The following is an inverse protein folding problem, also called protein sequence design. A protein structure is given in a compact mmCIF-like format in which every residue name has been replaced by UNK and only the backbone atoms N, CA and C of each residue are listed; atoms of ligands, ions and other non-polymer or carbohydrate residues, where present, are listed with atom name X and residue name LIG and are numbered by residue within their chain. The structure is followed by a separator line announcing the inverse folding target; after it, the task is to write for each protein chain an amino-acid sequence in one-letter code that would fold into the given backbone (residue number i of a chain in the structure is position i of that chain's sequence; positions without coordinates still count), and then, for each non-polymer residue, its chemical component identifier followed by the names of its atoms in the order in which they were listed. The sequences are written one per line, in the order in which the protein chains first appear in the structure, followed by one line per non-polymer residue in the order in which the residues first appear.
data_IF_780310482777
#
_entry.id   IF_780310482777
#
_cell.length_a   1.000
_cell.length_b   1.000
_cell.length_c   1.000
_cell.angle_alpha   90.00
_cell.angle_beta   90.00
_cell.angle_gamma   90.00
#
_symmetry.space_group_name_H-M   'P 1'
#
loop_
_entity.id
_entity.type
_entity.pdbx_description
1 polymer ?
#
# COMPACT_ATOMS: atom_id res chain seq x y z
N UNK A 1 -11.60 27.92 -10.90
CA UNK A 1 -12.21 26.88 -9.62
C UNK A 1 -10.80 26.27 -8.99
N UNK A 2 -10.34 26.93 -7.65
CA UNK A 2 -9.31 26.36 -7.00
C UNK A 2 -9.62 25.17 -6.78
N UNK A 3 -8.90 24.18 -7.29
CA UNK A 3 -8.61 22.68 -7.47
C UNK A 3 -8.49 22.58 -6.09
N UNK A 4 -9.43 21.97 -5.01
CA UNK A 4 -9.13 21.61 -3.79
C UNK A 4 -7.90 20.52 -3.40
N UNK A 5 -7.18 20.62 -2.45
CA UNK A 5 -6.33 19.52 -2.64
C UNK A 5 -6.75 18.28 -2.11
N UNK A 6 -7.09 16.76 -2.22
CA UNK A 6 -6.96 15.74 -2.35
C UNK A 6 -6.27 14.88 -0.86
N UNK A 7 -6.83 14.89 0.06
CA UNK A 7 -6.36 15.12 1.83
C UNK A 7 -6.33 13.23 1.66
N UNK A 8 -5.02 12.93 1.90
CA UNK A 8 -4.80 11.44 1.56
C UNK A 8 -3.89 10.56 2.80
N UNK A 9 -4.15 9.11 3.32
CA UNK A 9 -3.28 8.58 3.87
C UNK A 9 -2.47 7.48 3.51
N UNK A 10 -1.42 7.39 4.04
CA UNK A 10 -0.15 6.32 3.81
C UNK A 10 -0.06 5.50 4.65
N UNK A 11 -0.99 4.18 4.93
CA UNK A 11 -0.56 2.95 5.55
C UNK A 11 0.69 2.24 4.82
N UNK A 12 1.56 2.12 5.59
CA UNK A 12 3.02 1.23 4.65
C UNK A 12 3.86 2.93 4.52
N UNK A 13 4.05 4.05 4.68
CA UNK A 13 4.45 5.13 3.68
C UNK A 13 6.24 4.94 4.08
N UNK A 14 6.97 4.03 4.54
CA UNK A 14 8.21 4.17 4.60
C UNK A 14 8.65 2.60 4.00
N UNK A 15 7.61 2.10 3.11
CA UNK A 15 7.99 0.57 2.46
C UNK A 15 8.25 1.16 0.82
N UNK A 16 8.38 0.25 -0.13
CA UNK A 16 8.41 0.94 -1.85
C UNK A 16 7.58 1.70 -2.12
N UNK A 17 6.32 1.22 -1.42
CA UNK A 17 4.85 1.82 -2.35
C UNK A 17 4.81 3.41 -2.06
N UNK A 18 5.28 3.21 -0.23
CA UNK A 18 5.00 4.60 0.07
C UNK A 18 6.04 5.50 0.13
N UNK A 19 7.25 5.19 -0.33
CA UNK A 19 8.24 5.83 -0.97
C UNK A 19 7.92 6.38 -2.64
N UNK A 20 7.41 5.22 -3.43
CA UNK A 20 7.22 5.70 -4.45
C UNK A 20 5.75 6.91 -4.32
N UNK A 21 5.04 6.80 -3.58
CA UNK A 21 3.87 7.54 -3.59
C UNK A 21 4.11 8.99 -3.36
N UNK A 22 4.96 9.12 -2.17
CA UNK A 22 5.80 10.60 -1.90
C UNK A 22 6.46 10.93 -2.47
N UNK A 23 6.91 10.33 -3.76
CA UNK A 23 8.04 10.65 -5.10
C UNK A 23 7.01 11.59 -6.23
N UNK A 24 5.49 10.92 -6.02
CA UNK A 24 4.53 11.44 -6.59
C UNK A 24 3.78 12.72 -5.96
N UNK A 25 3.99 12.41 -4.69
CA UNK A 25 3.20 13.83 -4.12
C UNK A 25 4.14 15.03 -3.99
N UNK A 26 5.39 15.00 -3.89
CA UNK A 26 6.51 15.78 -4.19
C UNK A 26 6.68 16.59 -5.12
N UNK A 27 5.78 15.87 -6.47
CA UNK A 27 6.10 16.59 -7.81
C UNK A 27 4.36 17.27 -7.95
N UNK A 28 3.92 16.83 -6.92
CA UNK A 28 2.21 17.82 -7.35
C UNK A 28 1.83 18.31 -5.81
N UNK A 29 2.36 19.20 -5.24
CA UNK A 29 1.99 19.35 -3.64
C UNK A 29 0.90 20.49 -4.25
N UNK A 30 0.32 20.97 -5.16
CA UNK A 30 -0.80 21.86 -5.64
C UNK A 30 -1.86 21.12 -5.36
N UNK A 31 -2.14 19.36 -5.69
CA UNK A 31 -3.14 18.61 -5.58
C UNK A 31 -3.36 17.70 -4.49
N UNK A 32 -1.74 17.89 -3.37
CA UNK A 32 -2.33 16.31 -2.69
C UNK A 32 -2.06 17.24 -1.37
N UNK A 33 -2.80 16.57 -0.41
CA UNK A 33 -2.11 17.23 0.99
C UNK A 33 -2.25 15.49 1.98
N UNK A 34 -0.84 15.55 2.48
CA UNK A 34 -0.77 14.34 3.19
C UNK A 34 -0.82 14.59 5.06
N UNK A 35 -1.90 13.59 4.88
CA UNK A 35 -2.15 13.97 6.70
C UNK A 35 -2.21 12.93 7.56
N UNK A 36 -1.82 11.59 7.30
CA UNK A 36 -1.72 10.33 7.85
C UNK A 36 -0.41 9.67 7.10
N UNK A 37 0.22 9.18 8.33
CA UNK A 37 1.10 8.15 7.85
C UNK A 37 1.62 6.93 8.69
N UNK A 38 2.14 5.76 7.90
CA UNK A 38 2.07 4.57 8.85
C UNK A 38 3.27 4.14 8.60
N UNK A 39 4.20 3.18 9.71
CA UNK A 39 5.61 2.59 9.36
C UNK A 39 5.01 1.08 10.42
N UNK A 40 5.98 -0.10 10.09
CA UNK A 40 6.11 -0.83 11.18
C UNK A 40 7.01 -0.73 11.94
N UNK A 41 8.14 -0.34 12.04
CA UNK A 41 9.37 -0.28 12.85
C UNK A 41 10.41 0.95 12.72
N UNK A 42 9.71 1.15 11.51
CA UNK A 42 11.35 2.22 10.80
C UNK A 42 10.66 3.81 11.36
N UNK A 43 10.70 4.29 12.67
CA UNK A 43 10.21 5.85 13.06
C UNK A 43 10.99 6.27 12.65
N UNK A 44 12.48 6.55 12.21
CA UNK A 44 13.34 7.51 12.36
C UNK A 44 13.06 8.13 10.79
N UNK A 45 12.77 6.94 9.99
CA UNK A 45 12.01 7.52 8.44
C UNK A 45 10.90 8.49 8.19
N UNK A 46 9.60 7.83 9.22
CA UNK A 46 8.18 8.45 9.42
C UNK A 46 8.50 9.37 9.90
N UNK A 47 9.43 9.86 10.82
CA UNK A 47 9.90 11.32 11.47
C UNK A 47 10.22 12.63 10.10
N UNK A 48 11.31 11.85 9.75
CA UNK A 48 11.38 12.62 8.15
C UNK A 48 10.30 12.96 7.41
N UNK A 49 9.45 11.64 7.08
CA UNK A 49 8.71 12.11 5.92
C UNK A 49 7.65 13.07 6.99
N UNK A 50 7.21 12.82 8.16
CA UNK A 50 6.15 13.71 9.00
C UNK A 50 6.63 14.99 8.60
N UNK A 51 7.92 15.49 9.36
CA UNK A 51 9.00 17.00 9.07
C UNK A 51 8.70 17.06 7.44
N UNK A 52 8.67 16.61 6.46
CA UNK A 52 9.09 16.87 5.29
C UNK A 52 7.48 17.25 4.84
N UNK A 53 6.73 17.00 5.02
CA UNK A 53 5.38 17.02 4.78
C UNK A 53 4.31 17.09 5.31
N UNK A 54 4.87 18.05 6.32
CA UNK A 54 4.26 18.36 7.69
C UNK A 54 2.98 17.84 8.17
N UNK A 55 2.79 16.19 8.67
CA UNK A 55 2.08 15.50 8.75
C UNK A 55 1.82 15.60 9.91
N UNK A 56 0.49 15.82 9.93
CA UNK A 56 -0.17 15.93 11.39
C UNK A 56 -0.49 14.42 12.14
N UNK A 57 -0.84 13.45 12.02
CA UNK A 57 -0.63 12.44 12.33
C UNK A 57 -0.11 11.18 11.79
N UNK A 58 0.58 10.11 12.98
CA UNK A 58 1.11 9.33 12.55
C UNK A 58 1.09 7.84 13.22
N UNK A 59 1.33 6.80 12.81
CA UNK A 59 1.47 5.75 13.14
C UNK A 59 2.59 4.94 13.15
N UNK A 60 2.86 4.74 14.20
CA UNK A 60 3.94 3.00 14.30
C UNK A 60 3.24 1.75 14.96
N UNK A 61 3.16 1.03 14.60
CA UNK A 61 2.67 -0.19 14.68
C UNK A 61 3.24 -1.07 15.64
N UNK A 62 4.60 -1.27 15.67
CA UNK A 62 5.82 -1.86 16.13
C UNK A 62 5.84 -1.17 17.76
N UNK A 63 5.35 -2.39 18.70
CA UNK A 63 5.36 -1.10 20.13
C UNK A 63 6.73 -1.16 20.87
N UNK A 64 8.06 -1.74 20.35
CA UNK A 64 8.90 -1.09 20.87
C UNK A 64 9.76 0.38 20.10
N UNK A 65 9.13 -0.14 18.74
CA UNK A 65 9.65 1.22 17.91
C UNK A 65 8.74 2.19 18.22
N UNK A 66 7.31 1.94 18.69
CA UNK A 66 7.06 3.58 19.53
C UNK A 66 7.61 3.98 20.52
N UNK A 67 7.38 3.04 21.40
CA UNK A 67 8.31 3.97 22.59
C UNK A 67 9.86 4.35 22.31
N UNK A 68 10.35 3.49 21.84
CA UNK A 68 11.72 4.59 21.36
C UNK A 68 11.75 5.13 20.64
N UNK A 69 10.55 5.55 19.86
CA UNK A 69 10.08 7.05 19.23
C UNK A 69 9.67 8.20 20.11
N UNK A 70 9.45 7.41 20.79
CA UNK A 70 7.94 9.02 22.31
C UNK A 70 9.75 9.10 23.25
N UNK A 71 10.20 8.25 23.75
CA UNK A 71 11.85 8.68 24.58
C UNK A 71 12.56 9.68 23.46
N UNK A 72 12.86 9.21 22.39
CA UNK A 72 13.69 10.22 20.87
C UNK A 72 12.53 11.55 21.12
N UNK A 73 11.64 11.97 21.30
CA UNK A 73 11.11 12.61 20.97
C UNK A 73 10.56 13.19 19.91
N UNK A 74 10.86 11.83 18.72
CA UNK A 74 10.89 12.47 16.76
C UNK A 74 9.70 13.22 16.24
N UNK A 75 8.64 13.11 17.42
CA UNK A 75 7.63 13.89 16.45
C UNK A 75 7.03 15.13 17.08
N UNK A 76 7.67 15.87 17.33
CA UNK A 76 7.37 17.18 17.97
C UNK A 76 5.94 17.88 17.44
N UNK A 77 6.22 18.02 16.19
CA UNK A 77 4.56 18.67 15.61
C UNK A 77 3.23 17.33 15.08
N UNK A 78 3.51 16.19 15.18
CA UNK A 78 2.54 14.70 14.99
C UNK A 78 2.11 14.30 16.28
N UNK A 79 1.16 14.33 15.63
CA UNK A 79 0.09 13.17 16.92
C UNK A 79 0.31 12.05 16.63
N UNK A 80 0.95 11.30 17.44
CA UNK A 80 1.87 9.88 17.03
C UNK A 80 0.34 7.93 17.95
N UNK A 81 0.51 7.44 17.19
CA UNK A 81 -0.75 6.37 17.48
C UNK A 81 0.30 4.98 17.51
N UNK A 82 0.17 3.82 17.99
CA UNK A 82 0.20 2.74 18.00
C UNK A 82 -0.46 1.37 17.62
N UNK A 83 0.41 0.75 16.70
CA UNK A 83 -0.59 -0.62 16.54
C UNK A 83 -1.46 -0.49 15.55
N UNK A 84 -2.46 -1.42 15.79
CA UNK A 84 -3.82 -1.71 14.30
C UNK A 84 -4.59 -0.62 14.77
N UNK A 85 -4.92 -0.11 16.32
CA UNK A 85 -5.70 1.26 16.40
C UNK A 85 -5.08 2.30 15.92
N UNK A 86 -3.73 2.83 15.47
CA UNK A 86 -3.83 3.41 15.66
C UNK A 86 -3.71 3.67 13.75
N UNK A 87 -3.72 2.44 12.80
CA UNK A 87 -3.91 2.12 12.07
C UNK A 87 -5.66 2.52 11.36
N UNK A 88 -6.45 2.37 12.32
CA UNK A 88 -7.69 2.39 11.93
C UNK A 88 -7.91 3.97 12.24
N UNK A 89 -7.56 4.32 13.53
CA UNK A 89 -7.41 5.98 13.27
C UNK A 89 -7.38 6.57 12.16
N UNK A 90 -5.87 7.05 11.87
CA UNK A 90 -5.50 7.01 10.41
C UNK A 90 -6.35 6.85 9.16
N UNK A 91 -7.55 5.72 8.88
CA UNK A 91 -8.05 5.28 8.03
C UNK A 91 -9.75 5.74 8.55
N UNK A 92 -9.84 6.49 9.28
CA UNK A 92 -10.78 7.23 9.75
C UNK A 92 -11.21 8.43 9.87
N UNK A 93 -9.71 9.05 9.57
CA UNK A 93 -10.20 10.65 9.83
C UNK A 93 -11.03 11.09 9.16
N UNK A 94 -11.52 12.18 9.24
CA UNK A 94 -13.06 12.65 8.96
C UNK A 94 -12.15 13.63 7.75
N UNK A 95 -11.16 14.60 7.89
CA UNK A 95 -10.50 15.07 6.60
C UNK A 95 -10.06 15.04 5.72
N UNK A 96 -9.93 12.91 5.68
CA UNK A 96 -9.12 12.50 4.51
C UNK A 96 -9.94 11.59 3.17
N UNK A 97 -9.70 11.77 1.96
CA UNK A 97 -10.46 11.71 0.92
C UNK A 97 -10.20 10.21 0.76
N UNK A 98 -8.39 9.73 0.47
CA UNK A 98 -8.18 8.80 0.14
C UNK A 98 -7.62 8.09 0.98
N UNK A 99 -7.27 6.92 1.26
CA UNK A 99 -6.34 5.82 2.28
C UNK A 99 -5.75 4.93 1.19
N UNK A 100 -4.42 5.29 0.76
CA UNK A 100 -3.61 4.32 0.46
C UNK A 100 -3.06 3.24 1.07
N UNK A 101 -3.21 1.80 0.85
CA UNK A 101 -3.11 0.54 1.85
C UNK A 101 -1.64 0.10 1.23
N UNK A 102 -0.78 0.30 1.27
CA UNK A 102 0.16 -0.15 1.23
C UNK A 102 1.29 -1.10 2.42
N UNK A 103 0.40 -1.51 3.52
CA UNK A 103 1.24 -2.41 4.43
C UNK A 103 1.22 -3.75 3.96
N UNK A 104 1.65 -4.75 3.93
CA UNK A 104 2.48 -6.38 3.17
C UNK A 104 1.32 -7.04 4.23
N UNK A 105 0.61 -7.82 3.26
CA UNK A 105 -0.04 -9.24 4.10
C UNK A 105 -1.31 -8.91 3.86
N UNK A 106 -1.90 -9.23 4.89
CA UNK A 106 -3.23 -9.89 5.55
C UNK A 106 -3.76 -8.36 6.85
N UNK A 107 -2.76 -7.68 7.60
CA UNK A 107 -2.85 -6.87 8.48
C UNK A 107 -3.67 -5.39 7.99
N UNK A 108 -3.68 -5.16 6.23
CA UNK A 108 -4.10 -3.77 5.81
C UNK A 108 -5.65 -4.22 5.64
N UNK A 109 -6.74 -5.40 5.84
CA UNK A 109 -7.96 -5.76 5.79
C UNK A 109 -8.73 -5.02 7.02
N UNK A 110 -8.38 -4.76 8.18
CA UNK A 110 -8.87 -4.18 9.07
C UNK A 110 -8.98 -2.75 8.82
N UNK A 111 -7.81 -2.13 8.89
CA UNK A 111 -8.05 -0.48 8.42
C UNK A 111 -8.78 0.00 6.68
N UNK A 112 -8.38 -1.13 6.03
CA UNK A 112 -8.94 -0.38 4.60
C UNK A 112 -10.59 -0.87 4.93
N UNK A 113 -11.08 -1.71 5.55
CA UNK A 113 -12.65 -2.10 5.94
C UNK A 113 -13.03 -0.76 6.80
N UNK A 114 -12.05 0.05 7.72
CA UNK A 114 -12.18 0.93 8.32
C UNK A 114 -12.46 2.13 7.55
N UNK A 115 -11.49 2.18 6.80
CA UNK A 115 -11.62 3.45 5.69
C UNK A 115 -13.04 3.42 5.08
N UNK A 116 -13.24 1.76 4.46
CA UNK A 116 -14.66 1.91 3.48
C UNK A 116 -15.68 2.57 3.95
N UNK A 117 -15.90 1.95 5.79
CA UNK A 117 -17.18 2.52 6.66
C UNK A 117 -17.30 3.84 6.51
N UNK A 118 -16.03 3.99 6.69
CA UNK A 118 -15.82 6.21 6.87
C UNK A 118 -16.08 6.49 5.71
N UNK A 119 -16.51 6.05 4.43
CA UNK A 119 -16.72 6.44 3.40
C UNK A 119 -15.75 7.10 2.56
N UNK A 120 -14.31 6.50 2.16
CA UNK A 120 -13.22 6.95 1.91
C UNK A 120 -12.83 6.54 0.85
N UNK A 121 -12.56 6.74 -0.34
CA UNK A 121 -11.94 6.07 -1.41
C UNK A 121 -10.82 5.47 -1.14
N UNK A 122 -10.39 4.33 -1.62
CA UNK A 122 -9.28 3.37 -1.40
C UNK A 122 -8.14 3.02 -2.79
N UNK A 123 -7.41 3.64 -2.16
CA UNK A 123 -5.55 2.74 -2.81
C UNK A 123 -5.47 1.81 -2.48
N UNK A 124 -5.56 0.70 -3.00
CA UNK A 124 -4.94 -0.68 -2.52
C UNK A 124 -4.27 -1.45 -3.36
N UNK A 125 -2.77 -1.97 -2.87
CA UNK A 125 -1.94 -2.25 -3.15
C UNK A 125 -1.77 -3.48 -2.79
N UNK A 126 -2.31 -3.87 -1.68
CA UNK A 126 -2.48 -5.26 -0.80
C UNK A 126 -3.16 -5.84 -1.78
N UNK A 127 -2.85 -7.03 -2.45
CA UNK A 127 -3.60 -8.08 -3.65
C UNK A 127 -4.10 -9.37 -1.93
N UNK A 128 -3.24 -9.52 -1.15
CA UNK A 128 -3.67 -10.40 -0.02
C UNK A 128 -5.02 -10.25 0.25
N UNK A 129 -5.64 -9.07 0.85
CA UNK A 129 -7.04 -8.57 0.77
C UNK A 129 -7.74 -9.22 0.05
N UNK A 130 -8.18 -8.87 -1.08
CA UNK A 130 -8.62 -9.20 -2.21
C UNK A 130 -8.88 -10.63 -2.35
N UNK A 131 -7.61 -11.74 -2.54
CA UNK A 131 -7.50 -12.77 -2.32
C UNK A 131 -8.37 -13.79 -1.28
N UNK A 132 -8.13 -13.13 -0.14
CA UNK A 132 -8.47 -14.03 1.02
C UNK A 132 -9.75 -13.23 1.44
N UNK A 133 -10.32 -12.18 1.52
CA UNK A 133 -11.94 -11.44 1.71
C UNK A 133 -12.05 -11.09 0.54
N UNK A 134 -12.28 -10.94 -0.89
CA UNK A 134 -12.32 -10.58 -1.72
C UNK A 134 -14.01 -10.49 -2.15
N UNK A 135 -14.99 -11.50 -1.96
CA UNK A 135 -15.92 -11.15 -1.94
C UNK A 135 -16.91 -10.51 -0.78
N UNK A 136 -16.41 -10.66 0.61
CA UNK A 136 -17.21 -9.44 1.62
C UNK A 136 -16.47 -8.39 1.26
N UNK A 137 -15.45 -8.16 0.84
CA UNK A 137 -14.26 -6.40 0.91
C UNK A 137 -15.24 -6.24 0.25
N UNK A 138 -15.33 -6.29 -1.27
CA UNK A 138 -15.90 -5.74 -2.53
C UNK A 138 -17.31 -5.33 -2.09
N UNK A 139 -18.10 -6.35 -1.88
CA UNK A 139 -19.39 -5.98 -0.75
C UNK A 139 -19.44 -5.07 -0.29
N UNK A 140 -18.66 -4.68 0.48
CA UNK A 140 -18.42 -3.75 1.88
C UNK A 140 -18.40 -2.43 0.78
N UNK A 141 -17.29 -2.36 0.38
CA UNK A 141 -17.21 -1.37 -0.48
C UNK A 141 -18.09 -0.69 -1.40
N UNK A 142 -18.75 -1.61 -2.18
CA UNK A 142 -20.47 -1.44 -3.09
C UNK A 142 -21.13 -0.26 -1.96
N UNK A 143 -21.83 -0.97 -1.13
CA UNK A 143 -22.95 -0.58 0.02
C UNK A 143 -21.73 1.04 0.67
N UNK A 144 -20.96 1.07 0.83
CA UNK A 144 -19.92 2.49 1.44
C UNK A 144 -20.64 3.44 0.05
N UNK A 145 -20.54 2.92 -1.03
CA UNK A 145 -20.13 3.82 -2.40
C UNK A 145 -19.28 4.41 -2.91
N UNK A 146 -17.86 3.95 -1.91
CA UNK A 146 -16.64 4.29 -2.37
C UNK A 146 -15.58 3.66 -3.30
N UNK A 147 -14.99 4.51 -3.98
CA UNK A 147 -13.74 4.10 -4.71
C UNK A 147 -12.99 3.02 -4.36
N UNK A 148 -12.70 1.79 -5.26
CA UNK A 148 -11.33 0.78 -5.27
C UNK A 148 -10.51 1.09 -6.22
N UNK A 149 -9.30 1.88 -5.96
CA UNK A 149 -8.59 2.02 -6.97
C UNK A 149 -7.34 0.73 -6.91
N UNK A 150 -7.09 0.13 -8.11
CA UNK A 150 -5.76 -0.49 -7.72
C UNK A 150 -4.94 -0.07 -8.14
N UNK A 151 -3.70 -0.54 -7.33
CA UNK A 151 -2.27 0.01 -7.10
C UNK A 151 -1.13 -1.15 -8.28
N UNK A 152 -1.70 -2.10 -7.55
CA UNK A 152 -0.98 -3.17 -8.25
C UNK A 152 -0.67 -3.12 -9.41
N UNK A 153 0.45 -3.31 -10.33
CA UNK A 153 1.12 -2.81 -11.28
C UNK A 153 -0.05 -3.52 -12.92
N UNK A 154 -0.01 -4.81 -12.59
CA UNK A 154 -0.99 -4.66 -13.85
C UNK A 154 -2.53 -4.99 -13.81
N UNK A 155 -2.82 -4.85 -12.24
CA UNK A 155 -4.40 -4.56 -11.92
C UNK A 155 -4.60 -3.39 -12.81
N UNK A 156 -4.08 -2.16 -12.12
CA UNK A 156 -4.00 -1.07 -12.76
C UNK A 156 -3.64 -0.85 -14.07
N UNK A 157 -3.08 -1.46 -14.90
CA UNK A 157 -2.92 -1.76 -16.19
C UNK A 157 -3.94 -1.74 -16.75
N UNK A 158 -4.70 -3.23 -16.69
CA UNK A 158 -6.56 -3.33 -17.12
C UNK A 158 -7.59 -2.51 -16.66
N UNK A 159 -7.21 -1.68 -15.45
CA UNK A 159 -8.11 -0.27 -15.07
C UNK A 159 -7.84 0.41 -15.89
N UNK A 160 -6.64 0.86 -16.28
CA UNK A 160 -6.56 1.98 -17.59
C UNK A 160 -7.35 1.54 -18.74
N UNK A 161 -7.14 0.65 -18.96
CA UNK A 161 -7.46 0.28 -20.55
C UNK A 161 -8.94 -0.01 -20.21
N UNK A 162 -9.75 0.01 -19.34
CA UNK A 162 -11.45 -0.23 -19.30
C UNK A 162 -11.47 1.19 -19.14
N UNK A 163 -11.18 2.68 -18.33
CA UNK A 163 -11.52 3.75 -18.48
C UNK A 163 -11.94 4.16 -19.77
N UNK A 164 -13.87 4.05 -19.64
CA UNK A 164 -14.65 4.98 -20.33
C UNK A 164 -15.16 3.46 -21.42
N UNK A 165 -14.56 2.24 -21.07
CA UNK A 165 -15.31 1.04 -22.14
C UNK A 165 -16.34 0.76 -20.96
N UNK A 166 -17.20 -0.52 -21.78
CA UNK A 166 -18.23 -1.26 -21.15
C UNK A 166 -17.11 -2.57 -20.70
N UNK A 167 -17.85 -2.78 -19.19
CA UNK A 167 -17.11 -3.96 -19.05
C UNK A 167 -18.11 -5.37 -20.16
N UNK A 168 -19.06 -5.27 -20.40
CA UNK A 168 -19.86 -5.79 -21.18
C UNK A 168 -18.45 -6.66 -22.95
N UNK A 169 -18.16 -5.45 -23.07
CA UNK A 169 -16.90 -5.32 -24.08
C UNK A 169 -16.02 -6.31 -24.27
N UNK A 170 -15.61 -6.98 -22.78
CA UNK A 170 -14.51 -7.70 -22.48
C UNK A 170 -14.60 -8.62 -23.29
N UNK A 171 -13.86 -9.27 -23.87
CA UNK A 171 -13.81 -10.84 -24.44
C UNK A 171 -12.72 -11.09 -23.22
N UNK A 172 -11.46 -10.74 -22.78
CA UNK A 172 -10.42 -11.29 -22.01
C UNK A 172 -9.76 -11.00 -21.24
N UNK A 173 -9.31 -10.82 -20.06
CA UNK A 173 -7.54 -9.85 -19.82
C UNK A 173 -6.41 -10.87 -19.81
N UNK A 174 -5.42 -10.52 -20.23
CA UNK A 174 -4.58 -10.68 -20.09
C UNK A 174 -3.16 -10.15 -19.08
N UNK A 175 -2.76 -11.39 -18.49
CA UNK A 175 -2.21 -11.05 -16.91
C UNK A 175 -0.83 -10.91 -17.33
N UNK A 176 0.11 -10.38 -17.75
CA UNK A 176 1.67 -10.43 -17.72
C UNK A 176 2.47 -10.83 -16.79
N UNK A 177 3.73 -11.50 -16.82
CA UNK A 177 4.69 -11.75 -15.86
C UNK A 177 5.68 -11.49 -16.22
N UNK A 178 6.76 -11.09 -15.09
CA UNK A 178 8.13 -10.87 -15.60
C UNK A 178 8.64 -12.90 -15.63
N UNK A 179 8.24 -13.35 -15.35
CA UNK A 179 8.36 -14.79 -15.09
C UNK A 179 9.91 -14.84 -13.42
N UNK A 180 10.04 -13.92 -12.68
CA UNK A 180 10.58 -13.97 -11.49
C UNK A 180 12.19 -14.57 -11.78
N UNK A 181 13.40 -14.21 -10.49
CA UNK A 181 14.78 -14.75 -10.65
C UNK A 181 14.99 -16.13 -11.62
N UNK A 182 13.76 -17.25 -11.05
CA UNK A 182 14.33 -18.26 -11.60
C UNK A 182 13.62 -18.86 -12.99
N UNK A 183 13.25 -17.72 -13.96
CA UNK A 183 12.36 -18.17 -15.35
C UNK A 183 13.21 -19.28 -15.92
N UNK A 184 14.73 -18.59 -16.56
CA UNK A 184 15.64 -19.31 -17.17
C UNK A 184 16.13 -19.83 -16.44
N UNK A 185 16.14 -20.68 -15.06
CA UNK A 185 16.62 -21.42 -14.32
C UNK A 185 16.63 -22.84 -14.82
N UNK A 186 17.55 -24.01 -15.16
CA UNK A 186 17.07 -25.61 -15.22
C UNK A 186 16.35 -25.86 -14.04
N UNK A 187 15.39 -26.86 -14.17
CA UNK A 187 14.15 -27.29 -13.46
C UNK A 187 15.44 -28.16 -12.44
N UNK A 188 16.11 -29.06 -12.52
CA UNK A 188 16.99 -29.79 -11.83
C UNK A 188 18.00 -29.52 -10.98
N UNK A 189 17.88 -27.38 -10.92
CA UNK A 189 18.82 -26.95 -10.04
C UNK A 189 17.73 -26.53 -8.62
N UNK A 190 16.86 -26.46 -8.92
CA UNK A 190 15.76 -25.84 -7.93
C UNK A 190 15.72 -26.39 -6.11
N UNK A 191 16.26 -27.95 -6.43
CA UNK A 191 16.61 -28.26 -4.98
C UNK A 191 17.74 -27.28 -4.00
N UNK A 192 18.45 -26.43 -5.06
CA UNK A 192 19.56 -26.10 -4.16
C UNK A 192 19.22 -24.60 -4.09
N UNK A 193 17.90 -24.36 -4.64
CA UNK A 193 17.84 -22.18 -4.18
C UNK A 193 17.73 -21.87 -3.08
N UNK A 194 17.98 -20.81 -2.42
CA UNK A 194 18.24 -19.93 -1.27
C UNK A 194 17.12 -19.33 -1.42
N UNK A 195 17.11 -18.21 0.06
CA UNK A 195 16.15 -16.68 0.06
C UNK A 195 17.00 -16.00 -0.32
N UNK A 196 18.64 -16.34 -0.37
CA UNK A 196 18.67 -14.90 -0.55
C UNK A 196 19.45 -14.76 -1.91
N UNK A 197 18.88 -15.84 -3.01
CA UNK A 197 19.00 -15.69 -4.45
C UNK A 197 17.71 -15.52 -4.52
N UNK A 198 16.73 -15.87 -3.64
CA UNK A 198 15.29 -15.30 -4.29
C UNK A 198 15.18 -13.96 -4.01
N UNK A 199 15.55 -13.30 -3.31
CA UNK A 199 15.23 -11.79 -3.34
C UNK A 199 16.19 -11.02 -4.63
N UNK A 200 16.33 -11.54 -5.25
CA UNK A 200 17.23 -10.93 -6.23
C UNK A 200 16.44 -10.72 -7.67
N UNK A 201 15.65 -9.58 -7.36
CA UNK A 201 14.60 -9.53 -8.82
C UNK A 201 15.64 -9.24 -9.77
N UNK A 202 15.21 -9.36 -11.10
CA UNK A 202 16.08 -8.65 -12.28
C UNK A 202 15.75 -7.66 -12.36
N UNK A 203 14.17 -6.66 -12.28
CA UNK A 203 13.75 -5.75 -12.91
C UNK A 203 13.36 -5.04 -11.67
N UNK A 204 13.20 -5.28 -10.35
CA UNK A 204 12.31 -4.57 -9.63
C UNK A 204 13.19 -4.20 -8.67
N UNK A 205 13.38 -3.31 -7.71
CA UNK A 205 13.62 -3.38 -5.70
C UNK A 205 12.12 -3.45 -5.15
N UNK A 206 12.15 -4.42 -4.63
CA UNK A 206 10.98 -4.31 -3.87
C UNK A 206 11.10 -5.04 -2.53
N UNK A 207 9.82 -5.13 -1.31
CA UNK A 207 10.02 -6.02 -0.48
C UNK A 207 10.73 -7.57 -0.39
N UNK A 208 11.05 -8.32 0.56
CA UNK A 208 11.41 -9.47 0.51
C UNK A 208 10.50 -10.47 0.07
N UNK A 209 9.10 -10.56 0.70
CA UNK A 209 7.89 -11.04 0.58
C UNK A 209 7.44 -10.84 -0.74
N UNK A 210 7.32 -10.25 -1.99
CA UNK A 210 6.81 -10.05 -3.19
C UNK A 210 7.73 -10.40 -3.96
N UNK A 211 8.53 -9.96 -3.52
CA UNK A 211 10.25 -11.15 -4.44
C UNK A 211 10.05 -12.56 -4.23
N UNK A 212 10.31 -12.91 -3.20
CA UNK A 212 10.18 -14.47 -3.29
C UNK A 212 9.21 -15.04 -3.51
N UNK A 213 7.79 -14.33 -3.72
CA UNK A 213 6.56 -14.50 -4.56
C UNK A 213 6.90 -14.42 -6.39
N UNK A 214 7.64 -13.51 -6.46
CA UNK A 214 7.79 -13.56 -7.64
C UNK A 214 8.50 -14.31 -8.28
N UNK A 215 9.49 -14.87 -7.53
CA UNK A 215 10.25 -16.05 -7.78
C UNK A 215 9.73 -17.41 -7.96
N UNK A 216 8.92 -17.34 -7.18
CA UNK A 216 7.87 -18.23 -7.25
C UNK A 216 6.95 -19.03 -7.98
N UNK A 217 6.46 -17.53 -8.85
CA UNK A 217 5.06 -17.23 -9.58
C UNK A 217 3.80 -16.82 -9.03
N UNK A 218 4.07 -17.42 -7.17
CA UNK A 218 2.82 -17.23 -6.75
C UNK A 218 2.31 -15.89 -6.42
N UNK A 219 3.27 -15.06 -6.95
CA UNK A 219 2.73 -13.28 -6.86
C UNK A 219 1.77 -12.88 -8.50
N UNK A 220 1.30 -14.16 -9.19
CA UNK A 220 1.12 -14.14 -10.57
C UNK A 220 -0.34 -14.53 -9.89
N UNK A 221 -0.56 -15.92 -9.05
CA UNK A 221 -1.86 -16.25 -8.68
C UNK A 221 -2.30 -15.88 -7.78
N UNK A 222 -1.72 -15.07 -7.17
CA UNK A 222 -2.48 -14.11 -6.21
C UNK A 222 -3.03 -12.83 -6.86
#
# INVERSE_FOLDING_TARGET
MSQTKKRLTILGATGSIGENTLRVLRKHPDKFELLGVACNRDYEKLAAICQEFRVPHATIYDLEAYKEAVVDCSFPDTKIYQGMEGLQILSGLDEVDLVLVAVVGTLGLSPALTAVQAGKDLALASKEILVMAGKFFTEAVKKARVRLLPVDSEHNAIFQCLNGESLESVRRIILTASGGMFRDRPLETFHSITPEEAIQHPNWSMGKKITVDSATMANKGL
#
